data_IF_200904592658
#
_entry.id   IF_200904592658
#
_cell.length_a   1.000
_cell.length_b   1.000
_cell.length_c   1.000
_cell.angle_alpha   90.00
_cell.angle_beta   90.00
_cell.angle_gamma   90.00
#
_symmetry.space_group_name_H-M   'P 1'
#
loop_
_entity.id
_entity.type
_entity.pdbx_description
1 polymer ?
#
# COMPACT_ATOMS: atom_id res chain seq x y z
N UNK A 1 39.67 -59.45 -11.45
CA UNK A 1 39.67 -59.43 -10.52
C UNK A 1 40.42 -57.92 -10.38
N UNK A 2 41.19 -57.03 -10.62
CA UNK A 2 41.46 -56.28 -10.44
C UNK A 2 40.88 -55.03 -10.87
N UNK A 3 40.06 -54.77 -11.95
CA UNK A 3 38.90 -54.13 -12.10
C UNK A 3 37.70 -53.85 -10.98
N UNK A 4 37.29 -54.84 -10.62
CA UNK A 4 36.27 -55.02 -9.53
C UNK A 4 36.24 -54.06 -8.31
N UNK A 5 37.83 -54.29 -8.12
CA UNK A 5 38.48 -53.67 -6.55
C UNK A 5 38.44 -52.52 -7.17
N UNK A 6 38.60 -51.83 -8.01
CA UNK A 6 38.99 -50.45 -8.46
C UNK A 6 37.49 -49.66 -8.37
N UNK A 7 36.55 -50.38 -8.92
CA UNK A 7 34.59 -50.07 -8.63
C UNK A 7 34.84 -49.78 -7.62
N UNK A 8 34.51 -50.91 -6.72
CA UNK A 8 34.06 -50.59 -5.29
C UNK A 8 35.08 -49.80 -4.58
N UNK A 9 36.13 -49.05 -4.76
CA UNK A 9 36.62 -48.04 -4.21
C UNK A 9 36.09 -47.03 -4.41
N UNK A 10 35.77 -46.60 -5.89
CA UNK A 10 35.35 -45.35 -6.35
C UNK A 10 34.18 -45.46 -5.60
N UNK A 11 32.85 -46.24 -5.33
CA UNK A 11 32.06 -46.07 -5.04
C UNK A 11 31.67 -45.62 -3.12
N UNK A 12 32.29 -46.82 -2.75
CA UNK A 12 33.11 -46.32 -0.94
C UNK A 12 33.62 -44.54 -0.85
N UNK A 13 34.41 -44.11 -2.09
CA UNK A 13 34.93 -42.78 -1.45
C UNK A 13 33.59 -41.66 -1.73
N UNK A 14 32.58 -42.34 -3.15
CA UNK A 14 31.21 -41.22 -2.99
C UNK A 14 30.20 -41.23 -1.65
N UNK A 15 30.34 -41.73 -1.01
CA UNK A 15 29.74 -42.67 0.16
C UNK A 15 30.20 -41.71 0.95
N UNK A 16 31.04 -41.58 1.24
CA UNK A 16 31.59 -40.87 2.29
C UNK A 16 31.98 -39.30 2.06
N UNK A 17 31.55 -38.78 1.42
CA UNK A 17 31.44 -37.83 1.28
C UNK A 17 29.87 -36.79 1.62
N UNK A 18 29.07 -37.78 1.37
CA UNK A 18 27.56 -37.13 1.51
C UNK A 18 27.83 -36.67 2.97
N UNK A 19 28.01 -35.37 3.15
CA UNK A 19 27.64 -34.83 4.76
C UNK A 19 25.95 -33.81 4.25
N UNK A 20 25.30 -34.81 5.12
CA UNK A 20 23.62 -33.59 4.74
C UNK A 20 24.27 -32.67 5.35
N UNK A 21 23.91 -31.74 4.66
CA UNK A 21 23.53 -30.16 4.96
C UNK A 21 23.01 -30.27 6.28
N UNK A 22 23.18 -29.46 7.24
CA UNK A 22 21.81 -29.18 8.47
C UNK A 22 20.70 -28.58 7.90
N UNK A 23 19.68 -29.09 7.63
CA UNK A 23 18.57 -27.66 7.41
C UNK A 23 18.16 -27.02 8.52
N UNK A 24 18.27 -26.16 8.89
CA UNK A 24 17.78 -25.55 10.24
C UNK A 24 16.09 -25.57 9.39
N UNK A 25 15.52 -25.99 10.65
CA UNK A 25 14.14 -25.58 10.32
C UNK A 25 13.89 -24.36 9.94
N UNK A 26 14.00 -23.46 9.03
CA UNK A 26 13.54 -21.97 8.25
C UNK A 26 12.17 -21.98 9.44
N UNK A 27 11.80 -21.04 9.73
CA UNK A 27 10.46 -20.65 10.42
C UNK A 27 9.76 -20.18 9.22
N UNK A 28 8.97 -21.09 8.01
CA UNK A 28 8.28 -19.82 7.33
C UNK A 28 7.17 -19.47 7.56
N UNK A 29 6.72 -17.89 7.52
CA UNK A 29 5.50 -17.56 7.54
C UNK A 29 4.78 -18.44 6.75
N UNK A 30 3.36 -18.59 7.44
CA UNK A 30 2.39 -19.65 6.48
C UNK A 30 1.59 -18.24 6.28
N UNK A 31 1.03 -18.62 4.60
CA UNK A 31 -0.17 -17.19 3.78
C UNK A 31 -1.24 -17.81 4.80
N UNK A 32 -2.69 -17.38 5.12
CA UNK A 32 -3.64 -17.83 5.82
C UNK A 32 -4.70 -17.51 5.14
N UNK A 33 -4.64 -16.27 4.78
CA UNK A 33 -5.67 -16.37 3.36
C UNK A 33 -5.03 -15.90 2.07
N UNK A 34 -5.10 -15.94 0.60
CA UNK A 34 -5.11 -15.38 -0.41
C UNK A 34 -6.47 -15.49 -1.60
N UNK A 35 -7.02 -14.41 -1.76
CA UNK A 35 -7.92 -14.18 -2.95
C UNK A 35 -7.05 -13.06 -4.08
N UNK A 36 -7.70 -13.38 -5.27
CA UNK A 36 -7.23 -12.57 -6.44
C UNK A 36 -8.78 -12.93 -7.10
N UNK A 37 -9.44 -11.98 -8.12
CA UNK A 37 -10.59 -11.72 -8.81
C UNK A 37 -9.70 -10.61 -9.89
N UNK A 38 -10.18 -11.41 -11.21
CA UNK A 38 -9.88 -10.58 -12.55
C UNK A 38 -8.32 -10.78 -12.80
N UNK A 39 -7.96 -9.77 -14.28
CA UNK A 39 -8.93 -8.74 -14.74
C UNK A 39 -9.52 -9.19 -15.30
N UNK A 40 -10.75 -8.28 -14.86
CA UNK A 40 -11.98 -8.71 -15.41
C UNK A 40 -11.95 -7.22 -17.06
N UNK A 41 -13.15 -7.77 -17.71
CA UNK A 41 -12.98 -7.45 -18.94
C UNK A 41 -13.33 -5.94 -19.19
N UNK A 42 -13.68 -5.25 -18.14
CA UNK A 42 -13.75 -3.82 -18.01
C UNK A 42 -12.65 -3.59 -17.06
N UNK A 43 -11.41 -4.18 -17.06
CA UNK A 43 -9.97 -3.27 -16.19
C UNK A 43 -10.07 -3.49 -14.77
N UNK A 44 -10.91 -4.32 -14.48
CA UNK A 44 -11.05 -4.17 -12.81
C UNK A 44 -10.90 -5.34 -11.99
N UNK A 45 -9.80 -5.29 -11.23
CA UNK A 45 -10.18 -6.30 -10.28
C UNK A 45 -9.16 -6.06 -8.93
N UNK A 46 -9.41 -6.96 -8.19
CA UNK A 46 -9.68 -7.00 -6.64
C UNK A 46 -7.57 -7.95 -6.04
N UNK A 47 -7.30 -7.78 -4.99
CA UNK A 47 -6.14 -9.46 -4.78
C UNK A 47 -6.35 -8.85 -3.36
N UNK A 48 -5.94 -9.85 -2.14
CA UNK A 48 -5.49 -9.59 -0.87
C UNK A 48 -4.98 -10.89 -0.29
N UNK A 49 -3.85 -10.77 0.56
CA UNK A 49 -3.51 -11.56 1.31
C UNK A 49 -3.68 -11.74 2.67
N UNK A 50 -3.53 -12.32 3.48
CA UNK A 50 -3.15 -12.64 5.08
C UNK A 50 -1.88 -13.19 5.43
N UNK A 51 -1.09 -13.43 6.15
CA UNK A 51 0.25 -13.73 6.74
C UNK A 51 -0.04 -14.30 8.49
N UNK A 52 0.73 -15.87 8.62
CA UNK A 52 0.48 -16.14 9.92
C UNK A 52 0.87 -15.10 10.86
N UNK A 53 1.84 -14.00 10.73
CA UNK A 53 2.36 -12.95 11.53
C UNK A 53 1.89 -11.33 11.58
N UNK A 54 0.33 -11.89 10.93
CA UNK A 54 -0.54 -10.81 10.87
C UNK A 54 -0.06 -10.01 9.90
N UNK A 55 0.96 -9.77 8.94
CA UNK A 55 0.80 -8.98 7.77
C UNK A 55 -0.66 -9.54 7.18
N UNK A 56 -1.31 -7.97 6.57
CA UNK A 56 -2.15 -8.48 5.58
C UNK A 56 -2.49 -7.19 5.10
N UNK A 57 -2.84 -7.23 3.35
CA UNK A 57 -2.46 -6.20 2.42
C UNK A 57 -3.81 -6.71 1.33
N UNK A 58 -4.56 -5.52 0.98
CA UNK A 58 -5.76 -5.59 0.16
C UNK A 58 -5.61 -4.44 -1.16
N UNK A 59 -6.14 -4.75 -2.48
CA UNK A 59 -6.62 -3.46 -3.02
C UNK A 59 -7.27 -3.96 -4.03
N UNK A 60 -8.08 -2.90 -4.63
CA UNK A 60 -8.86 -3.04 -5.46
C UNK A 60 -8.67 -1.86 -7.12
N UNK A 61 -8.90 -1.96 -7.66
CA UNK A 61 -8.68 -1.44 -8.80
C UNK A 61 -9.40 -1.16 -10.45
N UNK A 62 -10.00 -0.31 -10.70
CA UNK A 62 -10.47 0.02 -11.57
C UNK A 62 -10.19 1.06 -12.90
N UNK A 63 -10.46 0.75 -14.25
CA UNK A 63 -10.35 1.70 -15.20
C UNK A 63 -11.49 2.76 -15.32
N UNK A 64 -11.12 4.39 -14.68
CA UNK A 64 -11.86 5.44 -14.99
C UNK A 64 -11.96 5.39 -16.88
N UNK A 65 -13.41 5.92 -17.17
CA UNK A 65 -13.98 6.43 -18.38
C UNK A 65 -13.41 5.19 -19.34
N UNK A 66 -13.28 3.77 -19.08
CA UNK A 66 -12.97 2.69 -19.72
C UNK A 66 -13.32 3.11 -21.15
N UNK A 67 -12.51 3.05 -21.98
CA UNK A 67 -12.78 2.90 -23.41
C UNK A 67 -12.49 4.41 -24.34
N UNK A 68 -12.46 5.01 -23.21
CA UNK A 68 -11.87 6.27 -24.07
C UNK A 68 -10.81 6.96 -23.99
N UNK A 69 -9.59 6.74 -25.15
CA UNK A 69 -8.21 6.60 -25.07
C UNK A 69 -7.11 8.49 -24.45
N UNK A 70 -8.88 9.02 -24.23
CA UNK A 70 -8.00 10.69 -24.13
C UNK A 70 -8.36 10.91 -22.98
N UNK A 71 -9.30 10.19 -21.91
CA UNK A 71 -9.65 10.07 -20.76
C UNK A 71 -9.47 9.19 -19.77
N UNK A 72 -9.23 8.32 -20.19
CA UNK A 72 -8.91 6.59 -19.29
C UNK A 72 -7.82 6.71 -18.29
N UNK A 73 -8.02 6.41 -16.97
CA UNK A 73 -6.99 6.68 -16.15
C UNK A 73 -7.21 5.11 -15.47
N UNK A 74 -6.36 4.78 -14.61
CA UNK A 74 -6.54 3.65 -13.85
C UNK A 74 -6.25 4.27 -12.11
N UNK A 75 -7.40 3.96 -11.28
CA UNK A 75 -7.89 4.16 -10.24
C UNK A 75 -7.57 3.02 -9.42
N UNK A 76 -6.82 3.13 -8.11
CA UNK A 76 -6.63 1.58 -7.12
C UNK A 76 -6.84 2.06 -6.12
N UNK A 77 -7.36 1.49 -4.82
CA UNK A 77 -7.40 1.47 -3.80
C UNK A 77 -7.49 1.03 -2.52
N UNK A 78 -6.66 0.23 -1.53
CA UNK A 78 -5.92 -0.41 -0.97
C UNK A 78 -5.99 -0.50 0.22
N UNK A 79 -5.27 -1.14 1.25
CA UNK A 79 -5.00 -1.77 2.42
C UNK A 79 -3.75 -2.41 2.99
N UNK A 80 -2.98 -1.44 3.63
CA UNK A 80 -1.90 -2.43 4.35
C UNK A 80 -1.45 -2.57 5.70
N UNK A 81 -1.66 -3.54 6.49
CA UNK A 81 -1.32 -3.53 8.22
C UNK A 81 -0.45 -4.59 8.55
N UNK A 82 0.58 -4.20 9.41
CA UNK A 82 1.65 -5.30 10.18
C UNK A 82 2.04 -4.65 11.14
N UNK A 83 2.12 -5.75 12.49
CA UNK A 83 2.93 -5.09 13.43
C UNK A 83 4.49 -4.57 13.41
N UNK A 84 4.64 -3.15 14.04
CA UNK A 84 6.23 -3.11 14.06
C UNK A 84 7.09 -4.07 14.90
N UNK A 85 8.16 -3.75 14.82
CA UNK A 85 9.26 -4.60 15.73
C UNK A 85 9.49 -4.18 17.25
N UNK A 86 8.61 -2.49 17.38
CA UNK A 86 8.19 -2.22 19.02
C UNK A 86 6.43 -2.21 19.59
N UNK A 87 6.04 -3.45 18.51
CA UNK A 87 5.01 -4.04 18.83
C UNK A 87 4.13 -2.81 18.32
N UNK A 88 4.17 -1.56 17.54
CA UNK A 88 2.95 -0.69 17.16
C UNK A 88 2.14 -1.37 16.04
N UNK A 89 1.45 -1.96 16.24
CA UNK A 89 0.19 -1.97 14.87
C UNK A 89 0.34 -0.65 13.74
N UNK A 90 0.60 -0.87 12.84
CA UNK A 90 0.82 -0.35 11.75
C UNK A 90 -0.37 -0.60 10.74
N UNK A 91 -1.02 0.67 10.46
CA UNK A 91 -2.17 0.38 9.18
C UNK A 91 -2.01 1.38 7.89
N UNK A 92 -2.18 1.20 6.94
CA UNK A 92 -1.99 2.33 6.25
C UNK A 92 -3.33 1.84 4.87
N UNK A 93 -3.80 2.83 4.63
CA UNK A 93 -5.16 3.13 3.26
C UNK A 93 -4.43 3.96 2.29
N UNK A 94 -4.84 4.04 1.13
CA UNK A 94 -4.47 4.77 -0.06
C UNK A 94 -5.58 4.67 -1.34
N UNK A 95 -5.19 5.40 -1.68
CA UNK A 95 -5.63 5.96 -3.50
C UNK A 95 -4.73 6.37 -4.36
N UNK A 96 -4.78 5.52 -5.46
CA UNK A 96 -3.83 5.59 -6.36
C UNK A 96 -4.31 6.07 -7.55
N UNK A 97 -3.84 7.29 -7.87
CA UNK A 97 -5.54 7.60 -9.02
C UNK A 97 -4.26 8.92 -9.89
N UNK A 98 -4.48 9.84 -10.88
CA UNK A 98 -4.25 10.46 -11.64
C UNK A 98 -3.34 11.70 -10.81
N UNK A 99 -4.06 11.69 -9.77
CA UNK A 99 -3.19 12.65 -8.37
C UNK A 99 -2.11 12.29 -7.45
N UNK A 100 -1.62 10.77 -7.96
CA UNK A 100 -1.21 9.97 -7.35
C UNK A 100 -0.72 9.45 -6.56
N UNK A 101 -0.20 8.87 -5.73
CA UNK A 101 0.05 7.99 -4.89
C UNK A 101 -0.72 8.88 -3.54
N UNK A 102 -1.76 8.81 -2.57
CA UNK A 102 -2.52 9.64 -1.47
C UNK A 102 -2.50 8.30 -0.11
N UNK A 103 -1.89 8.05 0.53
CA UNK A 103 -1.28 7.12 1.88
C UNK A 103 -2.21 7.65 3.00
N UNK A 104 -3.29 7.30 3.74
CA UNK A 104 -3.45 7.27 4.54
C UNK A 104 -3.19 6.87 6.39
N UNK A 105 -2.39 7.20 7.13
CA UNK A 105 -2.00 6.34 8.10
C UNK A 105 -1.77 7.04 9.62
N UNK A 106 -1.72 6.94 10.52
CA UNK A 106 -1.24 6.96 12.36
C UNK A 106 0.06 7.78 11.86
N UNK A 107 0.93 6.43 11.45
CA UNK A 107 2.59 7.22 11.48
C UNK A 107 2.92 7.76 10.37
N UNK A 108 2.14 8.52 9.78
CA UNK A 108 2.55 9.36 8.62
C UNK A 108 3.43 10.44 9.15
N UNK A 109 4.10 11.36 8.47
CA UNK A 109 4.19 12.50 8.91
C UNK A 109 2.99 13.85 8.86
N UNK A 110 2.83 14.51 10.15
CA UNK A 110 1.46 15.42 9.25
C UNK A 110 2.20 16.69 9.34
N UNK A 111 1.44 17.43 8.63
CA UNK A 111 1.88 18.85 8.21
C UNK A 111 1.98 19.59 9.41
N UNK A 112 3.24 20.82 9.64
CA UNK A 112 2.84 21.43 10.59
C UNK A 112 1.60 22.47 11.16
N UNK A 113 0.94 22.54 12.38
CA UNK A 113 -0.05 23.10 12.57
C UNK A 113 -0.19 24.41 11.97
N UNK A 114 -0.91 25.08 12.18
CA UNK A 114 -0.86 26.11 11.10
C UNK A 114 -1.06 27.39 12.59
N UNK A 115 -0.07 28.42 11.91
CA UNK A 115 0.43 29.61 12.91
C UNK A 115 -0.68 30.59 13.37
N UNK A 116 -0.50 30.79 14.83
CA UNK A 116 -1.33 31.47 15.52
C UNK A 116 -1.79 33.00 14.90
N UNK A 117 -0.84 33.36 14.57
CA UNK A 117 -1.44 34.84 13.78
C UNK A 117 -2.23 34.51 12.72
N UNK A 118 -2.63 33.32 11.96
CA UNK A 118 -3.20 33.31 11.37
C UNK A 118 -4.79 32.67 11.18
N UNK A 119 -4.68 31.81 12.86
CA UNK A 119 -5.57 31.26 13.19
C UNK A 119 -6.67 32.89 13.84
N UNK A 120 -5.73 33.66 14.36
CA UNK A 120 -6.56 34.91 15.07
C UNK A 120 -7.29 35.30 13.54
N UNK A 121 -6.28 35.81 12.70
CA UNK A 121 -6.49 36.26 11.52
C UNK A 121 -8.25 35.79 10.83
N UNK A 122 -8.19 34.17 10.84
CA UNK A 122 -9.58 33.70 10.13
C UNK A 122 -10.43 33.80 11.29
N UNK A 123 -10.26 34.10 12.51
CA UNK A 123 -11.58 34.07 13.32
C UNK A 123 -12.04 35.57 13.37
N UNK A 124 -10.99 36.62 13.06
CA UNK A 124 -11.12 37.93 13.24
C UNK A 124 -12.31 38.28 11.57
N UNK A 125 -11.73 37.92 10.91
CA UNK A 125 -12.35 37.53 9.11
C UNK A 125 -13.82 37.21 9.96
N UNK A 126 -14.09 36.10 10.23
CA UNK A 126 -15.23 35.09 10.42
C UNK A 126 -15.92 35.93 11.60
N UNK A 127 -15.69 36.56 12.51
CA UNK A 127 -16.68 37.62 13.83
C UNK A 127 -16.73 38.94 12.84
N UNK A 128 -16.32 39.45 11.78
CA UNK A 128 -16.48 40.26 10.97
C UNK A 128 -16.56 40.24 9.37
N UNK A 129 -17.92 39.55 9.19
CA UNK A 129 -18.00 39.66 7.83
C UNK A 129 -18.33 40.76 7.03
N UNK A 130 -17.57 41.07 5.76
CA UNK A 130 -18.04 41.95 4.43
C UNK A 130 -19.26 42.66 4.75
N UNK A 131 -19.47 43.71 4.89
CA UNK A 131 -21.22 44.26 4.36
C UNK A 131 -21.38 44.28 2.99
N UNK A 132 -22.32 43.52 2.49
CA UNK A 132 -22.57 43.30 1.48
C UNK A 132 -23.05 45.06 1.29
N UNK A 133 -22.08 45.52 0.05
CA UNK A 133 -22.40 46.95 -0.25
C UNK A 133 -23.07 46.78 -1.95
N UNK A 134 -23.80 45.94 -2.34
CA UNK A 134 -24.31 45.70 -3.34
C UNK A 134 -25.95 46.78 -3.41
N UNK A 135 -26.03 46.75 -2.36
CA UNK A 135 -27.40 48.27 -2.03
C UNK A 135 -27.10 49.18 -2.30
N UNK A 136 -25.80 49.84 -2.68
CA UNK A 136 -25.18 51.53 -2.37
C UNK A 136 -25.31 51.67 -3.89
N UNK A 137 -24.75 51.00 -4.47
CA UNK A 137 -24.66 51.20 -6.38
C UNK A 137 -26.03 51.29 -6.57
N UNK A 138 -27.16 50.92 -6.11
CA UNK A 138 -28.57 51.62 -6.84
C UNK A 138 -29.23 52.49 -6.71
N UNK A 139 -28.41 53.10 -5.89
CA UNK A 139 -29.01 54.85 -5.52
C UNK A 139 -28.41 55.49 -6.20
N UNK A 140 -27.67 55.56 -6.67
CA UNK A 140 -26.55 56.57 -7.67
C UNK A 140 -26.46 56.43 -9.47
N UNK A 141 -27.44 56.16 -9.55
CA UNK A 141 -27.95 55.80 -11.16
C UNK A 141 -28.64 56.73 -11.77
N UNK A 142 -28.73 57.80 -11.63
CA UNK A 142 -29.09 59.08 -12.57
C UNK A 142 -28.64 58.80 -14.06
#
# INVERSE_FOLDING_TARGET
>A
MNIVIVIFAIVASAFAQYRPIPVSPQHFIRILRQEQVGPNPDGSYQWSYETENGIAADEQGHVKNFGNPQAEAMEAAGSFRYTAPDNTPIQLTYIANENGFQPSGAHLPTPPPIPLAILRSLEYNAAHPEQDDSLQGARYGK
#
